data_IF_881845098369
#
_entry.id   IF_881845098369
#
_cell.length_a   1.000
_cell.length_b   1.000
_cell.length_c   1.000
_cell.angle_alpha   90.00
_cell.angle_beta   90.00
_cell.angle_gamma   90.00
#
_symmetry.space_group_name_H-M   'P 1'
#
loop_
_entity.id
_entity.type
_entity.pdbx_description
1 polymer ?
#
# COMPACT_ATOMS: atom_id res chain seq x y z
N UNK A 1 -17.04 -7.91 15.95
CA UNK A 1 -16.20 -8.20 17.49
C UNK A 1 -15.87 -6.62 18.37
N UNK A 2 -15.82 -6.90 19.88
CA UNK A 2 -15.67 -6.05 20.71
C UNK A 2 -14.45 -6.10 21.23
N UNK A 3 -13.28 -5.52 21.04
CA UNK A 3 -11.76 -5.56 21.47
C UNK A 3 -11.74 -4.66 22.46
N UNK A 4 -11.60 -5.14 23.28
CA UNK A 4 -10.98 -4.04 24.60
C UNK A 4 -10.07 -2.92 24.15
N UNK A 5 -10.00 -1.60 24.63
CA UNK A 5 -8.91 -0.41 24.46
C UNK A 5 -7.84 -0.92 23.97
N UNK A 6 -7.13 -0.30 23.57
CA UNK A 6 -5.63 -0.67 23.45
C UNK A 6 -4.87 0.04 24.55
N UNK A 7 -5.46 0.44 25.42
CA UNK A 7 -4.39 1.46 26.16
C UNK A 7 -5.48 2.28 27.08
N UNK A 8 -5.16 3.22 27.88
CA UNK A 8 -6.08 4.45 28.10
C UNK A 8 -5.48 5.67 28.09
N UNK A 9 -6.48 6.84 28.78
CA UNK A 9 -5.99 8.10 28.13
C UNK A 9 -5.31 8.43 29.14
N UNK A 10 -4.81 9.24 29.81
CA UNK A 10 -4.72 10.18 31.25
C UNK A 10 -4.17 11.78 30.72
N UNK A 11 -4.71 11.99 32.12
CA UNK A 11 -4.78 13.83 31.81
C UNK A 11 -3.37 14.01 32.97
N UNK A 12 -2.00 14.73 32.46
CA UNK A 12 -1.21 14.75 32.59
C UNK A 12 -1.25 16.96 32.49
N UNK A 13 -0.22 17.26 33.31
CA UNK A 13 -0.29 18.86 33.75
C UNK A 13 1.78 19.16 34.22
N UNK A 14 2.81 19.30 32.83
CA UNK A 14 3.59 19.65 33.31
C UNK A 14 3.90 21.09 32.69
N UNK A 15 4.20 22.13 33.56
CA UNK A 15 4.77 24.02 33.62
C UNK A 15 3.24 24.37 33.34
N UNK A 16 2.34 23.75 33.61
CA UNK A 16 0.51 24.43 33.93
C UNK A 16 0.28 24.43 32.84
N UNK A 17 0.82 23.40 31.59
CA UNK A 17 -0.48 22.53 30.38
C UNK A 17 -1.29 21.67 30.90
N UNK A 18 -2.45 21.63 30.71
CA UNK A 18 -3.20 19.99 30.55
C UNK A 18 -2.92 19.36 28.91
N UNK A 19 -2.25 18.22 29.08
CA UNK A 19 -2.66 17.27 27.88
C UNK A 19 -3.46 16.45 28.27
N UNK A 20 -3.59 15.08 27.03
CA UNK A 20 -4.08 14.07 27.35
C UNK A 20 -3.05 12.77 26.46
N UNK A 21 -2.76 12.31 27.68
CA UNK A 21 -1.83 11.43 26.69
C UNK A 21 -2.62 10.20 26.73
N UNK A 22 -2.00 9.12 25.97
CA UNK A 22 -2.33 7.76 25.35
C UNK A 22 -1.30 6.83 25.83
N UNK A 23 -1.55 6.10 27.06
CA UNK A 23 -0.86 5.34 27.87
C UNK A 23 -1.32 3.91 27.02
N UNK A 24 -0.55 3.31 26.19
CA UNK A 24 -1.01 1.54 25.46
C UNK A 24 -0.96 0.70 26.96
N UNK A 25 -1.44 -0.35 26.88
CA UNK A 25 -2.01 -1.43 27.74
C UNK A 25 -0.55 -2.12 27.67
N UNK A 26 0.08 -2.47 28.68
CA UNK A 26 1.24 -3.28 29.21
C UNK A 26 0.97 -4.51 28.67
N UNK A 27 2.33 -4.66 27.94
CA UNK A 27 2.55 -6.01 27.87
C UNK A 27 3.60 -6.81 28.59
N UNK A 28 3.75 -7.97 28.43
CA UNK A 28 2.33 -8.84 28.30
C UNK A 28 1.09 -8.84 28.84
N UNK A 29 -0.12 -9.35 28.18
CA UNK A 29 -1.34 -8.63 28.71
C UNK A 29 -1.47 -9.91 30.18
N UNK A 30 -2.06 -9.24 31.03
CA UNK A 30 -2.95 -10.03 32.09
C UNK A 30 -4.57 -10.19 32.38
N UNK A 31 -4.78 -10.84 32.19
CA UNK A 31 -4.36 -12.23 32.24
C UNK A 31 -3.07 -12.90 31.19
N UNK A 32 -2.52 -13.68 31.05
CA UNK A 32 -1.75 -13.84 29.98
C UNK A 32 -2.19 -14.86 28.94
N UNK A 33 -1.71 -14.62 27.71
CA UNK A 33 -2.64 -15.05 26.45
C UNK A 33 -3.09 -16.62 26.71
N UNK A 34 -3.79 -17.29 26.67
CA UNK A 34 -4.52 -18.43 26.85
C UNK A 34 -4.22 -19.10 25.63
N UNK A 35 -3.30 -20.42 25.61
CA UNK A 35 -3.23 -20.97 24.60
C UNK A 35 -3.92 -22.24 24.60
N UNK A 36 -4.89 -22.11 24.04
CA UNK A 36 -6.13 -22.65 23.85
C UNK A 36 -5.83 -23.67 22.35
N UNK A 37 -6.02 -24.98 22.52
CA UNK A 37 -5.87 -25.98 21.43
C UNK A 37 -6.02 -25.22 19.57
N UNK A 38 -7.52 -24.31 20.26
CA UNK A 38 -7.94 -23.76 18.78
C UNK A 38 -6.34 -22.73 18.37
N UNK A 39 -5.82 -22.41 19.75
CA UNK A 39 -4.97 -20.79 19.18
C UNK A 39 -3.44 -21.44 18.67
N UNK A 40 -3.08 -23.02 19.54
CA UNK A 40 -1.71 -23.40 18.86
C UNK A 40 -2.03 -24.05 17.86
N UNK A 41 -2.87 -24.63 16.89
CA UNK A 41 -3.39 -25.08 15.99
C UNK A 41 -3.27 -24.10 14.91
N UNK A 42 -4.03 -22.65 14.88
CA UNK A 42 -3.79 -21.65 14.44
C UNK A 42 -2.04 -21.23 14.16
N UNK A 43 -1.59 -21.20 15.31
CA UNK A 43 -0.11 -21.11 15.12
C UNK A 43 0.86 -21.97 14.62
N UNK A 44 0.71 -23.40 14.69
CA UNK A 44 1.09 -24.52 14.16
C UNK A 44 0.47 -24.24 12.89
N UNK A 45 -0.20 -23.89 12.01
CA UNK A 45 -1.12 -23.66 11.02
C UNK A 45 0.00 -22.82 9.99
N UNK A 46 0.06 -21.50 11.08
CA UNK A 46 0.86 -20.14 10.81
C UNK A 46 2.54 -20.39 10.81
N UNK A 47 3.24 -21.26 11.45
CA UNK A 47 4.44 -21.94 11.32
C UNK A 47 4.61 -22.58 9.89
N UNK A 48 3.64 -23.35 10.35
CA UNK A 48 4.13 -24.40 8.53
C UNK A 48 3.61 -23.69 7.06
N UNK A 49 3.19 -22.57 7.27
CA UNK A 49 2.93 -21.31 6.02
C UNK A 49 4.25 -20.72 5.83
N UNK A 50 4.78 -20.25 7.05
CA UNK A 50 5.63 -19.54 6.78
C UNK A 50 6.99 -20.41 6.12
N UNK A 51 6.98 -21.78 7.02
CA UNK A 51 8.18 -22.54 6.59
C UNK A 51 8.29 -22.60 5.24
N UNK A 52 6.72 -22.92 4.41
CA UNK A 52 6.60 -23.14 2.97
C UNK A 52 6.91 -21.86 1.82
N UNK A 53 6.76 -20.56 2.59
CA UNK A 53 6.99 -19.03 2.15
C UNK A 53 8.81 -19.44 2.17
N UNK A 54 9.49 -19.50 2.91
CA UNK A 54 11.19 -19.64 2.98
C UNK A 54 10.90 -20.88 2.32
N UNK A 55 10.66 -22.08 2.26
CA UNK A 55 11.32 -23.03 1.10
C UNK A 55 11.04 -22.98 -0.38
N UNK A 56 10.03 -21.93 -0.78
CA UNK A 56 10.14 -21.53 -1.90
C UNK A 56 11.07 -20.29 -2.14
N UNK A 57 10.91 -19.35 -1.53
CA UNK A 57 12.12 -18.13 -1.23
C UNK A 57 13.50 -19.06 -1.76
N UNK A 58 13.80 -19.70 -1.12
CA UNK A 58 15.23 -20.58 -1.70
C UNK A 58 15.70 -20.83 -2.91
N UNK A 59 14.04 -21.01 -3.87
CA UNK A 59 14.05 -21.37 -5.01
C UNK A 59 13.59 -20.10 -6.36
N UNK A 60 13.37 -18.78 -5.66
CA UNK A 60 12.91 -18.17 -6.78
C UNK A 60 14.11 -17.34 -7.33
N UNK A 61 14.31 -17.28 -8.23
CA UNK A 61 15.89 -16.46 -8.75
C UNK A 61 15.89 -14.97 -8.31
N UNK A 62 15.07 -14.67 -7.30
CA UNK A 62 15.07 -12.96 -7.04
C UNK A 62 13.70 -13.01 -5.87
N UNK A 63 13.91 -13.87 -4.65
CA UNK A 63 13.13 -14.04 -3.47
C UNK A 63 12.85 -12.42 -3.38
N UNK A 64 13.89 -11.73 -2.91
CA UNK A 64 13.83 -10.14 -2.63
C UNK A 64 12.68 -9.30 -2.99
N UNK A 65 12.98 -9.64 -4.45
CA UNK A 65 11.77 -9.01 -5.56
C UNK A 65 10.48 -9.24 -5.13
N UNK A 66 9.77 -10.68 -4.96
CA UNK A 66 8.99 -10.79 -4.30
C UNK A 66 8.23 -10.24 -3.49
N UNK A 67 9.39 -10.74 -2.55
CA UNK A 67 8.61 -10.31 -0.77
C UNK A 67 8.82 -8.32 -0.91
N UNK A 68 9.64 -7.86 -1.83
CA UNK A 68 9.36 -6.09 -1.21
C UNK A 68 7.82 -5.96 -2.41
N UNK A 69 7.58 -6.34 -3.43
CA UNK A 69 6.75 -6.40 -4.31
C UNK A 69 5.08 -6.45 -3.53
N UNK A 70 5.49 -7.33 -3.26
CA UNK A 70 4.50 -8.14 -1.65
C UNK A 70 3.61 -6.83 -0.49
N UNK A 71 4.89 -6.84 -0.09
CA UNK A 71 4.97 -5.59 1.02
C UNK A 71 4.73 -4.68 0.63
N UNK A 72 5.08 -3.45 -0.40
CA UNK A 72 4.42 -2.60 -1.60
C UNK A 72 3.10 -2.72 -1.86
N UNK A 73 2.48 -4.10 -1.94
CA UNK A 73 1.07 -4.10 -2.12
C UNK A 73 0.31 -3.86 -1.11
N UNK A 74 0.81 -4.41 0.41
CA UNK A 74 -0.07 -4.26 1.55
C UNK A 74 0.11 -2.49 1.96
N UNK A 75 1.26 -1.91 2.07
CA UNK A 75 1.44 -0.48 2.44
C UNK A 75 0.95 0.27 1.52
N UNK A 76 1.13 -0.03 0.60
CA UNK A 76 1.03 1.55 -0.69
C UNK A 76 2.23 2.22 -0.61
N UNK A 77 2.59 3.04 -1.77
CA UNK A 77 3.43 4.13 -2.08
C UNK A 77 3.42 5.14 -0.89
N UNK A 78 3.94 6.27 -0.55
CA UNK A 78 3.78 7.37 0.37
C UNK A 78 3.63 8.27 -1.13
N UNK A 79 2.59 9.34 -0.79
CA UNK A 79 1.76 9.93 -1.86
C UNK A 79 2.91 11.11 -2.34
N UNK A 80 3.76 11.58 -1.87
CA UNK A 80 5.00 12.90 -1.99
C UNK A 80 5.47 12.02 -3.14
N UNK A 81 5.79 10.68 -3.20
CA UNK A 81 6.66 9.80 -4.19
C UNK A 81 5.55 9.48 -5.23
N UNK A 82 4.55 9.20 -4.86
CA UNK A 82 3.90 8.79 -5.83
C UNK A 82 3.33 9.88 -7.08
N UNK A 83 3.72 11.13 -6.13
CA UNK A 83 3.32 12.81 -7.45
C UNK A 83 4.64 12.59 -8.03
N UNK A 84 5.60 12.33 -7.38
CA UNK A 84 6.87 12.83 -7.95
C UNK A 84 7.41 11.99 -8.94
N UNK A 85 7.01 10.66 -8.73
CA UNK A 85 6.61 9.37 -9.94
C UNK A 85 6.29 10.24 -10.89
N UNK A 86 4.67 10.65 -11.05
CA UNK A 86 4.44 10.91 -11.93
C UNK A 86 4.82 12.28 -12.62
N UNK A 87 5.26 13.33 -12.11
CA UNK A 87 5.75 14.04 -12.73
C UNK A 87 6.17 14.26 -13.14
N UNK A 88 7.16 12.92 -13.71
CA UNK A 88 7.62 12.97 -15.14
C UNK A 88 6.72 12.89 -16.18
N UNK A 89 6.12 12.09 -16.06
CA UNK A 89 4.78 12.01 -16.97
C UNK A 89 4.09 13.76 -17.61
N UNK A 90 3.91 14.39 -16.67
CA UNK A 90 3.17 15.54 -16.68
C UNK A 90 4.50 16.79 -17.20
N UNK A 91 5.64 16.66 -16.71
CA UNK A 91 6.38 17.96 -17.43
C UNK A 91 6.00 17.94 -18.79
N UNK A 92 6.14 19.38 -19.47
CA UNK A 92 5.76 19.86 -20.41
C UNK A 92 4.55 19.78 -21.19
N UNK A 93 3.58 19.11 -20.49
CA UNK A 93 2.01 18.91 -20.85
C UNK A 93 1.48 19.95 -20.75
N UNK A 94 0.24 19.99 -21.53
CA UNK A 94 -0.90 20.69 -21.28
C UNK A 94 -2.18 19.85 -21.05
N UNK A 95 -2.26 19.46 -19.96
CA UNK A 95 -3.53 18.28 -19.67
C UNK A 95 -5.04 19.08 -19.25
N UNK A 96 -5.62 18.71 -19.92
CA UNK A 96 -7.46 18.64 -19.48
C UNK A 96 -7.65 18.42 -18.12
N UNK A 97 -8.83 18.96 -17.60
CA UNK A 97 -8.87 18.81 -16.50
C UNK A 97 -9.47 17.21 -15.93
N UNK A 98 -9.77 16.02 -17.42
CA UNK A 98 -10.35 14.94 -17.11
C UNK A 98 -9.03 14.17 -16.59
N UNK A 99 -8.01 14.83 -17.90
CA UNK A 99 -6.69 14.05 -17.76
C UNK A 99 -6.25 13.78 -16.16
N UNK A 100 -5.92 15.34 -15.69
CA UNK A 100 -5.13 15.28 -14.24
C UNK A 100 -6.24 14.87 -13.44
N UNK A 101 -7.50 14.73 -13.27
CA UNK A 101 -7.91 13.93 -12.51
C UNK A 101 -7.90 12.33 -12.37
N UNK A 102 -7.84 12.00 -13.81
CA UNK A 102 -7.49 10.34 -13.98
C UNK A 102 -5.85 10.28 -13.44
N UNK A 103 -4.82 11.20 -13.62
CA UNK A 103 -3.81 11.00 -12.59
C UNK A 103 -3.63 10.96 -11.04
N UNK A 104 -4.72 11.79 -10.33
CA UNK A 104 -4.44 11.67 -9.31
C UNK A 104 -5.74 10.34 -9.09
N UNK A 105 -6.53 9.90 -9.43
CA UNK A 105 -6.55 8.54 -9.21
C UNK A 105 -5.59 7.76 -9.45
N UNK A 106 -4.51 7.55 -10.13
CA UNK A 106 -3.33 6.48 -10.85
C UNK A 106 -2.62 7.17 -9.35
N UNK A 107 -2.23 8.41 -8.56
CA UNK A 107 -1.64 8.94 -7.50
C UNK A 107 -2.48 7.83 -6.10
N UNK A 108 -3.91 8.45 -6.03
CA UNK A 108 -4.38 7.11 -5.17
C UNK A 108 -4.53 5.73 -4.63
N UNK A 109 -4.69 5.68 -6.32
CA UNK A 109 -4.46 3.74 -5.68
C UNK A 109 -3.06 3.54 -6.15
N UNK A 110 -2.04 4.08 -6.41
CA UNK A 110 -0.50 3.90 -5.17
C UNK A 110 0.03 3.87 -4.50
N UNK A 111 -1.03 4.85 -3.78
CA UNK A 111 -0.82 5.50 -2.29
C UNK A 111 -1.86 3.96 -1.79
N UNK A 112 -2.77 3.68 -2.04
CA UNK A 112 -3.66 2.39 -1.74
C UNK A 112 -2.94 1.43 -1.59
N UNK A 113 -2.52 1.02 -2.66
CA UNK A 113 -2.15 -0.53 -3.46
C UNK A 113 -0.39 -0.39 -3.95
N UNK A 114 0.49 0.83 -3.74
CA UNK A 114 1.66 0.21 -3.65
C UNK A 114 1.69 0.18 -5.10
N UNK A 115 1.16 -0.27 -6.09
CA UNK A 115 1.02 -0.60 -7.48
C UNK A 115 0.27 -0.22 -8.64
N UNK A 116 0.33 -0.14 -9.16
CA UNK A 116 -0.97 -0.03 -10.55
C UNK A 116 -0.82 -1.17 -11.24
N UNK A 117 -1.21 -1.70 -11.59
CA UNK A 117 -1.46 -3.32 -12.90
C UNK A 117 -2.05 -2.45 -14.07
N UNK A 118 -1.61 -2.67 -15.20
CA UNK A 118 -1.86 -1.91 -16.31
C UNK A 118 -3.38 -2.47 -16.57
N UNK A 119 -3.65 -3.46 -16.70
CA UNK A 119 -5.68 -3.95 -16.46
C UNK A 119 -6.53 -2.96 -15.46
N UNK A 120 -6.01 -2.32 -14.23
CA UNK A 120 -6.58 -2.18 -12.86
C UNK A 120 -7.18 -0.57 -14.16
N UNK A 121 -6.49 0.16 -15.11
CA UNK A 121 -6.90 1.65 -15.55
C UNK A 121 -8.27 1.23 -16.49
N UNK A 122 -8.32 0.24 -16.77
CA UNK A 122 -9.61 -0.54 -17.64
C UNK A 122 -11.08 -0.79 -16.77
N UNK A 123 -11.05 -0.13 -15.25
CA UNK A 123 -11.69 -0.69 -14.06
C UNK A 123 -11.95 0.31 -13.45
N UNK A 124 -13.12 0.58 -12.58
CA UNK A 124 -13.82 1.73 -11.80
C UNK A 124 -12.40 1.77 -10.55
N UNK A 125 -12.04 2.89 -10.44
CA UNK A 125 -12.43 4.41 -10.77
C UNK A 125 -12.30 4.92 -11.69
N UNK A 126 -11.48 4.37 -12.40
CA UNK A 126 -10.51 4.95 -13.76
C UNK A 126 -11.64 4.79 -15.02
N UNK A 127 -12.75 4.04 -15.19
CA UNK A 127 -13.53 3.85 -16.10
C UNK A 127 -14.79 5.06 -15.80
N UNK A 128 -15.11 5.58 -14.35
CA UNK A 128 -16.24 5.99 -14.10
C UNK A 128 -15.40 7.73 -14.94
N UNK A 129 -14.63 7.91 -14.96
CA UNK A 129 -14.11 9.53 -15.87
C UNK A 129 -14.70 9.12 -17.23
N UNK A 130 -14.52 7.99 -17.63
CA UNK A 130 -14.59 7.69 -19.54
C UNK A 130 -14.73 6.74 -19.56
N UNK A 131 -15.43 6.07 -20.32
CA UNK A 131 -16.59 4.36 -20.63
C UNK A 131 -15.29 3.82 -21.62
N UNK A 132 -14.31 4.57 -21.96
CA UNK A 132 -13.06 3.86 -22.53
C UNK A 132 -11.81 4.00 -21.93
N UNK A 133 -11.82 4.03 -20.67
CA UNK A 133 -10.61 4.04 -19.62
C UNK A 133 -9.54 5.02 -19.90
N UNK A 134 -8.10 4.66 -20.12
CA UNK A 134 -7.18 5.58 -20.30
C UNK A 134 -7.73 6.25 -22.11
N UNK A 135 -7.52 5.08 -22.92
CA UNK A 135 -7.85 5.54 -23.73
C UNK A 135 -8.84 6.30 -24.42
N UNK A 136 -9.78 6.67 -23.78
CA UNK A 136 -10.77 7.75 -23.85
C UNK A 136 -9.73 9.38 -23.76
N UNK A 137 -8.68 9.34 -22.71
CA UNK A 137 -8.29 10.87 -22.14
C UNK A 137 -6.81 10.85 -22.53
N UNK A 138 -5.61 9.67 -23.13
CA UNK A 138 -4.91 9.77 -24.01
C UNK A 138 -4.66 9.44 -25.25
N UNK A 139 -3.38 9.92 -25.68
CA UNK A 139 -3.40 9.61 -27.23
C UNK A 139 -2.27 7.98 -27.00
N UNK A 140 -2.23 7.00 -27.93
CA UNK A 140 -1.77 5.82 -27.67
C UNK A 140 0.11 6.17 -27.53
N UNK A 141 0.45 7.34 -27.80
CA UNK A 141 1.82 7.84 -27.58
C UNK A 141 1.85 8.05 -25.73
N UNK A 142 0.82 8.94 -25.51
CA UNK A 142 0.92 9.30 -23.97
C UNK A 142 0.64 8.10 -23.14
N UNK A 143 -0.22 7.34 -23.40
CA UNK A 143 -0.63 6.08 -23.03
C UNK A 143 0.47 4.98 -22.90
N UNK A 144 1.48 5.14 -24.44
CA UNK A 144 2.70 4.40 -23.85
C UNK A 144 3.50 4.62 -22.98
N UNK A 145 3.69 5.56 -22.41
CA UNK A 145 4.65 6.89 -21.91
C UNK A 145 4.19 6.96 -20.43
N UNK A 146 2.70 6.86 -19.91
CA UNK A 146 2.20 6.65 -18.74
C UNK A 146 2.37 5.42 -18.32
N UNK A 147 2.29 3.98 -19.20
CA UNK A 147 2.38 2.96 -18.65
C UNK A 147 4.24 2.47 -18.75
N UNK A 148 4.65 3.23 -19.23
CA UNK A 148 6.39 3.45 -18.85
C UNK A 148 6.45 3.93 -17.76
N UNK A 149 5.66 4.74 -17.07
CA UNK A 149 6.05 5.40 -15.85
C UNK A 149 5.68 4.49 -14.87
N UNK A 150 4.71 3.83 -14.95
CA UNK A 150 4.41 3.04 -13.66
C UNK A 150 5.59 1.85 -13.61
N UNK A 151 5.18 1.04 -14.75
CA UNK A 151 6.74 0.41 -14.83
C UNK A 151 7.87 0.36 -14.08
N UNK A 152 8.35 2.10 -14.54
CA UNK A 152 9.47 2.45 -13.56
C UNK A 152 9.12 2.83 -12.35
N UNK A 153 8.47 2.76 -12.17
CA UNK A 153 7.49 2.84 -10.42
C UNK A 153 7.98 2.00 -9.76
N UNK A 154 7.24 0.06 -10.75
CA UNK A 154 7.37 -0.77 -10.16
C UNK A 154 8.90 -1.24 -9.91
N UNK A 155 9.50 -0.78 -11.23
CA UNK A 155 11.17 -1.49 -10.78
C UNK A 155 11.58 -0.32 -9.68
N UNK A 156 11.57 0.92 -9.87
CA UNK A 156 12.14 1.24 -8.04
C UNK A 156 11.89 0.69 -6.87
N UNK A 157 10.57 0.53 -6.66
CA UNK A 157 9.92 -0.58 -5.77
C UNK A 157 10.64 -1.85 -5.48
N UNK A 158 11.69 -2.62 -6.37
CA UNK A 158 12.53 -3.87 -6.91
C UNK A 158 13.68 -3.52 -6.23
N UNK A 159 14.33 -2.21 -6.05
CA UNK A 159 15.80 -2.24 -5.79
C UNK A 159 15.86 -1.60 -4.35
N UNK A 160 14.71 -0.71 -3.83
CA UNK A 160 15.42 -0.82 -2.20
C UNK A 160 15.18 -2.16 -1.02
#
# INVERSE_FOLDING_TARGET
MRRSPPGIYVEMATAGERFRAFVPAALPPDPPIVWSSALRRRFDDALVALGRLDALSAHLPNASLVLYSFVRSLVGLDRGAAKDAMASFIVGKALSANQIEFINLVVDHLTEHGIVEPGALYESPFTDLTPRGPDGLFSMVQLDELLSTLEAVRATAKAA
#
